data_IF_768844196051
#
_entry.id   IF_768844196051
#
_cell.length_a   1.000
_cell.length_b   1.000
_cell.length_c   1.000
_cell.angle_alpha   90.00
_cell.angle_beta   90.00
_cell.angle_gamma   90.00
#
_symmetry.space_group_name_H-M   'P 1'
#
loop_
_entity.id
_entity.type
_entity.pdbx_description
1 polymer ?
#
# COMPACT_ATOMS: atom_id res chain seq x y z
N UNK A 1 -1.01 -2.51 -42.72
CA UNK A 1 0.10 -2.25 -43.54
C UNK A 1 1.42 -2.51 -42.23
N UNK A 2 2.42 -3.29 -43.37
CA UNK A 2 3.61 -3.49 -42.51
C UNK A 2 4.20 -3.56 -41.55
N UNK A 3 4.42 -4.65 -40.77
CA UNK A 3 5.19 -5.03 -39.42
C UNK A 3 6.40 -5.09 -40.08
N UNK A 4 7.58 -4.78 -39.65
CA UNK A 4 8.84 -5.02 -40.23
C UNK A 4 9.58 -5.80 -38.87
N UNK A 5 9.97 -6.64 -39.05
CA UNK A 5 10.70 -7.98 -38.92
C UNK A 5 12.05 -7.65 -38.91
N UNK A 6 13.04 -7.85 -37.44
CA UNK A 6 14.19 -7.99 -37.59
C UNK A 6 14.22 -8.73 -36.15
N UNK A 7 14.41 -10.01 -36.54
CA UNK A 7 15.17 -11.28 -36.36
C UNK A 7 16.30 -11.45 -36.60
N UNK A 8 16.88 -11.23 -35.67
CA UNK A 8 19.32 -11.59 -35.88
C UNK A 8 19.17 -11.90 -34.40
N UNK A 9 18.53 -13.08 -33.84
CA UNK A 9 19.98 -13.90 -33.57
C UNK A 9 20.95 -13.39 -32.60
N UNK A 10 20.52 -13.86 -31.00
CA UNK A 10 21.79 -14.41 -30.63
C UNK A 10 21.68 -15.29 -29.54
N UNK A 11 21.75 -16.73 -30.35
CA UNK A 11 21.41 -17.95 -28.99
C UNK A 11 22.75 -18.29 -28.65
N UNK A 12 22.13 -17.78 -26.94
CA UNK A 12 23.16 -18.39 -26.47
C UNK A 12 22.61 -17.33 -25.11
N UNK A 13 22.82 -18.32 -23.88
CA UNK A 13 22.66 -17.72 -22.33
C UNK A 13 21.97 -17.07 -21.60
N UNK A 14 21.03 -17.94 -20.95
CA UNK A 14 20.52 -18.01 -19.36
C UNK A 14 20.26 -16.29 -19.20
N UNK A 15 19.25 -15.53 -19.31
CA UNK A 15 19.30 -15.02 -17.55
C UNK A 15 17.96 -15.51 -17.04
N UNK A 16 18.52 -15.91 -15.78
CA UNK A 16 17.66 -16.74 -15.00
C UNK A 16 16.29 -15.98 -14.42
N UNK A 17 15.56 -16.60 -14.65
CA UNK A 17 14.07 -16.80 -14.70
C UNK A 17 13.72 -16.74 -13.12
N UNK A 18 14.51 -15.62 -12.24
CA UNK A 18 14.14 -16.10 -10.92
C UNK A 18 12.86 -15.09 -10.89
N UNK A 19 11.83 -16.09 -10.45
CA UNK A 19 10.35 -15.55 -10.15
C UNK A 19 10.81 -15.00 -8.29
N UNK A 20 10.41 -14.08 -8.40
CA UNK A 20 10.62 -13.22 -7.09
C UNK A 20 8.77 -13.89 -6.72
N UNK A 21 8.75 -14.07 -5.48
CA UNK A 21 6.81 -14.12 -5.16
C UNK A 21 6.59 -12.70 -5.08
N UNK A 22 5.94 -12.04 -6.06
CA UNK A 22 5.44 -11.31 -5.87
C UNK A 22 4.26 -11.39 -5.18
N UNK A 23 4.31 -10.63 -3.76
CA UNK A 23 3.53 -9.98 -2.73
C UNK A 23 2.23 -9.36 -3.96
N UNK A 24 1.28 -10.27 -4.06
CA UNK A 24 0.79 -8.80 -5.00
C UNK A 24 -0.52 -7.94 -4.17
N UNK A 25 0.61 -7.12 -3.88
CA UNK A 25 -0.08 -5.39 -3.49
C UNK A 25 -0.38 -4.36 -4.76
N UNK A 26 -1.80 -4.25 -4.90
CA UNK A 26 -2.20 -3.51 -6.07
C UNK A 26 -1.73 -1.85 -5.38
N UNK A 27 -1.51 -1.51 -6.65
CA UNK A 27 -0.84 0.16 -6.62
C UNK A 27 -1.93 1.34 -6.32
N UNK A 28 -2.53 1.98 -5.81
CA UNK A 28 -2.82 3.24 -5.97
C UNK A 28 -2.66 4.04 -7.20
N UNK A 29 -3.70 4.91 -7.45
CA UNK A 29 -3.16 6.21 -8.83
C UNK A 29 -2.42 7.01 -8.29
N UNK A 30 -2.11 7.19 -7.04
CA UNK A 30 -1.00 7.48 -6.48
C UNK A 30 0.28 7.04 -6.31
N UNK A 31 0.89 6.05 -6.53
CA UNK A 31 1.78 5.13 -7.33
C UNK A 31 2.23 4.55 -5.70
N UNK A 32 1.46 4.45 -4.31
CA UNK A 32 1.23 3.67 -3.42
C UNK A 32 0.68 2.65 -3.28
N UNK A 33 1.42 1.50 -2.27
CA UNK A 33 0.58 0.10 -2.01
C UNK A 33 -0.71 0.34 -1.64
N UNK A 34 -1.49 -0.97 -1.61
CA UNK A 34 -3.14 -0.54 -1.14
C UNK A 34 -3.45 -2.27 -0.58
N UNK A 35 -4.12 -2.06 -0.16
CA UNK A 35 -5.08 -3.23 1.11
C UNK A 35 -6.12 -2.55 1.09
N UNK A 36 -7.03 -3.70 1.04
CA UNK A 36 -8.05 -3.73 0.95
C UNK A 36 -8.95 -3.73 2.54
N UNK A 37 -9.82 -3.32 2.77
CA UNK A 37 -10.36 -3.11 4.19
C UNK A 37 -11.04 -4.75 4.53
N UNK A 38 -11.35 -5.66 3.91
CA UNK A 38 -11.68 -6.64 4.35
C UNK A 38 -10.70 -7.57 5.22
N UNK A 39 -9.36 -7.48 4.24
CA UNK A 39 -8.32 -7.90 4.55
C UNK A 39 -7.32 -7.73 6.10
N UNK A 40 -7.89 -6.93 6.59
CA UNK A 40 -7.49 -5.84 7.63
C UNK A 40 -7.78 -6.39 8.88
N UNK A 41 -7.00 -6.76 9.75
CA UNK A 41 -7.50 -6.72 11.05
C UNK A 41 -8.30 -6.53 11.67
N UNK A 42 -9.31 -6.83 13.07
CA UNK A 42 -10.56 -6.57 13.28
C UNK A 42 -10.17 -5.19 13.72
N UNK A 43 -9.06 -5.10 14.95
CA UNK A 43 -8.46 -3.39 15.36
C UNK A 43 -8.70 -2.46 14.53
N UNK A 44 -7.57 -2.71 13.16
CA UNK A 44 -7.67 -1.79 12.26
C UNK A 44 -9.02 -1.26 11.67
N UNK A 45 -10.20 -2.39 11.05
CA UNK A 45 -11.18 -2.09 10.69
C UNK A 45 -11.80 -1.49 11.59
N UNK A 46 -12.27 -1.66 13.25
CA UNK A 46 -12.78 -0.49 14.01
C UNK A 46 -11.71 0.45 13.98
N UNK A 47 -10.92 1.03 13.80
CA UNK A 47 -10.69 2.38 13.96
C UNK A 47 -10.59 2.80 12.78
N UNK A 48 -10.78 2.10 11.21
CA UNK A 48 -11.17 2.96 10.15
C UNK A 48 -12.67 2.84 9.90
N UNK A 49 -13.60 2.55 10.72
CA UNK A 49 -14.83 2.56 10.51
C UNK A 49 -14.86 4.21 11.59
N UNK A 50 -14.17 4.06 12.51
CA UNK A 50 -14.74 5.06 13.58
C UNK A 50 -14.02 6.51 12.69
N UNK A 51 -12.93 6.36 12.06
CA UNK A 51 -12.22 7.77 11.41
C UNK A 51 -12.98 7.78 9.82
N UNK A 52 -13.97 6.81 9.18
CA UNK A 52 -14.35 6.76 8.11
C UNK A 52 -15.47 8.42 7.46
N UNK A 53 -16.20 8.84 8.88
CA UNK A 53 -17.16 10.15 8.89
C UNK A 53 -16.10 11.13 8.61
N UNK A 54 -15.53 11.19 9.17
CA UNK A 54 -14.17 12.54 9.32
C UNK A 54 -13.31 12.62 8.00
N UNK A 55 -13.34 11.33 7.06
CA UNK A 55 -12.14 11.41 6.07
C UNK A 55 -12.84 11.51 5.14
N UNK A 56 -13.61 12.18 4.46
CA UNK A 56 -14.06 13.08 3.74
C UNK A 56 -13.75 12.47 1.78
N UNK A 57 -14.34 13.36 0.74
CA UNK A 57 -14.03 12.29 -0.32
C UNK A 57 -12.16 12.25 -0.64
N UNK A 58 -11.43 13.14 -0.34
CA UNK A 58 -9.94 12.86 -0.81
C UNK A 58 -8.95 12.23 0.62
N UNK A 59 -9.63 12.13 1.61
CA UNK A 59 -9.02 11.59 3.35
C UNK A 59 -8.54 10.28 2.62
N UNK A 60 -7.24 9.83 3.10
CA UNK A 60 -6.81 8.06 2.93
C UNK A 60 -6.45 8.17 4.54
N UNK A 61 -6.62 6.93 4.27
CA UNK A 61 -5.93 6.43 5.34
C UNK A 61 -4.96 4.99 5.20
N UNK A 62 -4.10 5.18 6.17
CA UNK A 62 -2.81 4.29 5.79
C UNK A 62 -2.32 3.19 7.05
N UNK A 63 -2.20 1.78 6.71
CA UNK A 63 -1.71 1.00 7.77
C UNK A 63 -0.47 -0.10 7.39
N UNK A 64 0.05 -0.53 8.90
CA UNK A 64 1.35 -1.60 8.27
C UNK A 64 0.73 -2.44 9.96
N UNK A 65 1.16 -3.59 9.38
CA UNK A 65 1.05 -4.54 10.86
C UNK A 65 2.03 -5.74 10.16
N UNK A 66 2.88 -6.50 11.50
CA UNK A 66 3.37 -7.73 11.16
C UNK A 66 2.06 -8.79 11.24
N UNK A 67 1.68 -8.26 12.14
CA UNK A 67 0.74 -9.87 12.97
C UNK A 67 -0.78 -8.98 13.16
N UNK A 68 -1.85 -10.07 12.98
CA UNK A 68 -3.26 -9.87 13.27
C UNK A 68 -3.65 -9.85 15.05
N UNK A 69 -2.85 -10.51 15.44
CA UNK A 69 -2.97 -10.41 17.43
C UNK A 69 -2.22 -9.31 17.75
N UNK A 70 -1.24 -9.09 17.44
CA UNK A 70 -0.20 -7.59 18.19
C UNK A 70 -0.44 -6.32 17.72
N UNK A 71 -1.52 -6.43 18.37
CA UNK A 71 -2.73 -4.88 18.35
C UNK A 71 -1.36 -3.45 18.71
N UNK A 72 -0.44 -3.79 19.70
CA UNK A 72 0.40 -2.85 20.13
C UNK A 72 1.54 -2.08 18.74
N UNK A 73 1.61 -3.27 17.92
CA UNK A 73 2.32 -2.82 16.72
C UNK A 73 1.40 -2.95 15.21
N UNK A 74 0.56 -2.56 15.14
CA UNK A 74 0.05 -2.27 14.42
C UNK A 74 -0.69 -0.42 13.96
N UNK A 75 -0.14 -0.44 13.14
CA UNK A 75 -0.07 1.13 12.58
C UNK A 75 -0.94 1.71 11.59
N UNK A 76 -1.93 2.88 12.29
CA UNK A 76 -3.14 3.00 11.53
C UNK A 76 -3.24 4.51 11.45
N UNK A 77 -3.10 5.17 10.44
CA UNK A 77 -2.74 6.77 10.08
C UNK A 77 -4.00 7.13 9.15
N UNK A 78 -4.46 8.09 9.62
CA UNK A 78 -5.19 8.85 8.70
C UNK A 78 -4.94 10.37 8.58
N UNK A 79 -5.35 10.67 6.96
CA UNK A 79 -5.09 12.08 6.49
C UNK A 79 -6.87 12.69 6.31
N UNK A 80 -7.17 13.13 7.40
CA UNK A 80 -8.53 14.05 7.50
C UNK A 80 -8.60 15.06 6.73
N UNK A 81 -9.51 15.88 7.08
CA UNK A 81 -10.00 16.99 6.30
C UNK A 81 -8.58 17.79 5.34
N UNK A 82 -8.65 16.58 4.21
CA UNK A 82 -7.38 17.25 2.59
C UNK A 82 -8.18 17.71 1.85
N UNK A 83 -8.14 18.66 1.15
CA UNK A 83 -8.33 19.21 0.01
C UNK A 83 -8.04 18.66 -1.57
N UNK A 84 -7.02 17.92 -1.73
CA UNK A 84 -6.51 17.18 -2.57
C UNK A 84 -6.21 16.25 -2.04
N UNK A 85 -6.90 14.41 -3.07
CA UNK A 85 -6.47 13.11 -2.86
C UNK A 85 -5.27 12.79 -2.90
N UNK A 86 -4.35 13.54 -3.62
CA UNK A 86 -2.75 13.12 -3.67
C UNK A 86 -1.99 13.70 -2.30
N UNK A 87 -2.38 14.74 -1.94
CA UNK A 87 -1.87 15.32 -1.05
C UNK A 87 -2.06 14.19 0.83
N UNK A 88 -3.75 13.96 0.56
CA UNK A 88 -3.76 13.03 1.21
C UNK A 88 -2.93 11.45 1.70
N UNK A 89 -3.06 11.13 0.15
CA UNK A 89 -2.05 9.71 0.60
C UNK A 89 -1.07 10.16 0.57
N UNK A 90 0.12 10.89 0.21
CA UNK A 90 1.30 11.73 0.69
C UNK A 90 1.24 11.73 2.02
N UNK A 91 0.71 12.46 2.74
CA UNK A 91 0.82 12.20 4.51
C UNK A 91 0.18 11.46 5.06
N UNK A 92 -0.55 10.89 4.50
CA UNK A 92 -1.04 9.49 5.70
C UNK A 92 0.01 8.29 5.09
N UNK A 93 0.61 8.10 3.92
CA UNK A 93 1.83 7.21 4.18
C UNK A 93 2.89 7.75 5.14
N UNK A 94 3.55 8.91 4.60
CA UNK A 94 4.68 9.17 5.25
C UNK A 94 4.15 9.48 7.00
N UNK A 95 2.98 9.60 7.41
CA UNK A 95 2.98 9.52 9.00
C UNK A 95 2.61 7.81 9.29
N UNK A 96 2.58 7.48 8.19
CA UNK A 96 2.53 5.40 8.53
C UNK A 96 4.25 5.05 8.78
N UNK A 97 5.08 6.08 7.54
CA UNK A 97 6.25 5.20 7.77
C UNK A 97 7.46 5.66 8.68
N UNK A 98 6.85 6.69 9.48
CA UNK A 98 7.47 7.53 10.70
C UNK A 98 7.23 6.74 11.86
N UNK A 99 6.10 6.16 12.15
CA UNK A 99 5.15 5.43 12.93
C UNK A 99 5.86 3.81 13.12
N UNK A 100 6.13 3.13 11.52
CA UNK A 100 6.79 2.27 11.14
C UNK A 100 8.33 1.99 11.64
N UNK A 101 8.99 3.25 11.48
CA UNK A 101 10.52 3.44 11.80
C UNK A 101 10.51 3.11 13.66
N UNK A 102 9.52 4.09 14.23
CA UNK A 102 9.30 3.91 15.74
C UNK A 102 8.75 2.49 16.02
N UNK A 103 8.25 2.20 15.71
CA UNK A 103 7.31 0.46 15.95
C UNK A 103 8.01 -0.42 16.30
N UNK A 104 9.20 -0.58 15.34
CA UNK A 104 10.02 -1.22 14.22
C UNK A 104 8.80 -2.55 13.84
N UNK A 105 8.06 -2.04 12.55
CA UNK A 105 7.02 -2.91 11.93
C UNK A 105 7.83 -2.83 10.73
N UNK A 106 8.18 -4.47 10.66
CA UNK A 106 8.72 -4.85 9.21
C UNK A 106 7.87 -4.97 7.91
N UNK A 107 6.26 -4.88 7.75
CA UNK A 107 5.53 -4.94 6.74
C UNK A 107 5.17 -3.05 6.26
N UNK A 108 5.65 -2.87 5.01
CA UNK A 108 5.72 -1.90 4.59
C UNK A 108 4.01 -1.34 4.88
N UNK A 109 3.96 0.09 4.62
CA UNK A 109 2.79 0.90 4.92
C UNK A 109 2.10 0.59 3.48
N UNK A 110 1.02 0.68 3.58
CA UNK A 110 -0.18 0.32 2.29
C UNK A 110 -1.68 1.24 2.87
N UNK A 111 -1.94 1.86 1.72
CA UNK A 111 -3.16 2.15 1.25
C UNK A 111 -4.53 1.51 1.86
N UNK A 112 -5.69 2.27 2.56
CA UNK A 112 -6.53 1.46 2.74
C UNK A 112 -7.54 1.79 1.49
N UNK A 113 -7.79 0.89 0.71
CA UNK A 113 -8.95 1.13 -0.27
C UNK A 113 -10.37 0.55 -0.12
N UNK A 114 -11.37 0.58 -0.24
CA UNK A 114 -12.36 -0.24 -0.33
C UNK A 114 -13.42 -1.24 -1.27
#
# INVERSE_FOLDING_TARGET
MKPLTLSVLYPGLLVALACAPLAAWSMTKDGYPAIEFRKLPNAVQRSYVNEKPNLGENGRCSTAFDSTSDQEKMIFTCSIYIKIGSEGARRSMNRCEDQRKQLHVKAPCAVIVE
#
